data_IF_703370639817
#
_entry.id   IF_703370639817
#
_cell.length_a   1.000
_cell.length_b   1.000
_cell.length_c   1.000
_cell.angle_alpha   90.00
_cell.angle_beta   90.00
_cell.angle_gamma   90.00
#
_symmetry.space_group_name_H-M   'P 1'
#
loop_
_entity.id
_entity.type
_entity.pdbx_description
1 polymer ?
#
# COMPACT_ATOMS: atom_id res chain seq x y z
N UNK A 1 -17.16 38.99 23.90
CA UNK A 1 -15.74 38.75 23.44
C UNK A 1 -15.23 36.90 23.23
N UNK A 2 -15.82 36.37 24.17
CA UNK A 2 -15.51 34.92 24.28
C UNK A 2 -16.25 33.65 23.60
N UNK A 3 -17.16 34.22 22.60
CA UNK A 3 -17.38 33.27 21.37
C UNK A 3 -17.19 33.06 20.24
N UNK A 4 -15.95 34.08 19.80
CA UNK A 4 -15.04 33.82 18.65
C UNK A 4 -13.91 33.20 18.99
N UNK A 5 -13.47 33.14 19.84
CA UNK A 5 -12.86 31.84 20.35
C UNK A 5 -12.93 30.47 19.81
N UNK A 6 -14.26 29.89 19.56
CA UNK A 6 -14.56 28.55 19.34
C UNK A 6 -14.34 28.68 17.60
N UNK A 7 -14.59 29.60 16.73
CA UNK A 7 -15.02 29.70 15.95
C UNK A 7 -13.18 29.38 14.99
N UNK A 8 -12.04 30.09 15.25
CA UNK A 8 -10.26 30.07 15.66
C UNK A 8 -9.87 28.42 15.18
N UNK A 9 -10.96 27.53 16.44
CA UNK A 9 -10.24 26.50 16.72
C UNK A 9 -10.70 25.51 15.77
N UNK A 10 -11.91 25.79 15.52
CA UNK A 10 -12.72 24.65 14.47
C UNK A 10 -11.46 24.44 12.75
N UNK A 11 -10.47 26.25 12.39
CA UNK A 11 -10.19 26.00 11.44
C UNK A 11 -9.26 25.06 11.33
N UNK A 12 -8.40 24.84 12.39
CA UNK A 12 -6.73 24.43 12.15
C UNK A 12 -6.65 22.93 12.47
N UNK A 13 -7.68 22.59 12.53
CA UNK A 13 -7.33 20.50 12.38
C UNK A 13 -7.56 19.60 11.15
N UNK A 14 -7.59 20.38 9.83
CA UNK A 14 -8.11 19.40 8.51
C UNK A 14 -6.69 18.95 8.17
N UNK A 15 -5.28 19.66 8.52
CA UNK A 15 -4.01 19.50 8.00
C UNK A 15 -3.78 18.01 7.98
N UNK A 16 -3.85 17.17 8.88
CA UNK A 16 -3.52 15.61 8.86
C UNK A 16 -4.44 14.67 8.22
N UNK A 17 -5.44 15.06 7.60
CA UNK A 17 -6.37 14.31 6.50
C UNK A 17 -5.59 13.95 5.32
N UNK A 18 -4.97 15.19 4.68
CA UNK A 18 -4.13 14.91 2.95
C UNK A 18 -2.98 13.55 3.26
N UNK A 19 -2.34 13.77 4.20
CA UNK A 19 -1.52 12.50 3.91
C UNK A 19 -1.97 11.28 3.67
N UNK A 20 -3.25 10.94 4.48
CA UNK A 20 -3.43 9.56 4.98
C UNK A 20 -4.46 9.63 3.63
N UNK A 21 -5.21 9.39 2.71
CA UNK A 21 -5.54 9.76 1.79
C UNK A 21 -4.94 9.65 0.60
N UNK A 22 -3.78 9.53 0.66
CA UNK A 22 -2.80 8.97 -0.69
C UNK A 22 -2.44 7.69 -0.49
N UNK A 23 -1.98 7.05 0.56
CA UNK A 23 -1.87 6.12 1.13
C UNK A 23 -2.53 5.36 0.60
N UNK A 24 -4.02 5.43 1.50
CA UNK A 24 -5.40 4.49 1.24
C UNK A 24 -5.22 4.27 -0.32
N UNK A 25 -5.39 5.24 -1.08
CA UNK A 25 -5.88 5.16 -2.31
C UNK A 25 -4.52 4.32 -3.14
N UNK A 26 -2.91 4.23 -2.63
CA UNK A 26 -2.26 3.28 -3.24
C UNK A 26 -2.60 1.62 -3.09
N UNK A 27 -2.66 2.18 -2.07
CA UNK A 27 -3.22 0.42 -1.48
C UNK A 27 -4.36 -0.41 -1.92
N UNK A 28 -5.51 0.55 -2.04
CA UNK A 28 -6.38 0.15 -2.42
C UNK A 28 -5.91 -0.41 -4.50
N UNK A 29 -5.21 0.16 -5.32
CA UNK A 29 -5.15 0.25 -6.45
C UNK A 29 -4.50 -0.70 -6.58
N UNK A 30 -3.16 -1.45 -5.83
CA UNK A 30 -2.37 -2.18 -5.03
C UNK A 30 -2.93 -3.32 -5.34
N UNK A 31 -4.67 -3.17 -4.32
CA UNK A 31 -5.42 -4.67 -4.07
C UNK A 31 -6.05 -4.89 -5.37
N UNK A 32 -6.49 -4.18 -6.26
CA UNK A 32 -7.34 -4.29 -7.35
C UNK A 32 -6.11 -5.01 -8.67
N UNK A 33 -5.43 -4.17 -8.68
CA UNK A 33 -3.97 -4.81 -9.27
C UNK A 33 -3.75 -6.38 -9.53
N UNK A 34 -3.48 -6.24 -7.62
CA UNK A 34 -3.43 -8.67 -7.39
C UNK A 34 -4.63 -8.96 -7.83
N UNK A 35 -5.42 -8.49 -7.49
CA UNK A 35 -6.88 -9.53 -7.73
C UNK A 35 -7.28 -9.71 -9.26
N UNK A 36 -6.56 -8.77 -9.95
CA UNK A 36 -6.85 -8.76 -11.22
C UNK A 36 -5.85 -9.63 -11.99
N UNK A 37 -4.89 -9.68 -11.33
CA UNK A 37 -3.35 -10.21 -12.12
C UNK A 37 -3.88 -11.70 -11.75
N UNK A 38 -4.04 -11.79 -10.41
CA UNK A 38 -4.04 -13.48 -9.82
C UNK A 38 -5.78 -14.18 -10.73
N UNK A 39 -6.69 -13.18 -11.13
CA UNK A 39 -7.86 -13.73 -11.63
C UNK A 39 -8.77 -13.83 -10.61
N UNK A 40 -8.89 -14.21 -9.70
CA UNK A 40 -9.99 -13.75 -8.53
C UNK A 40 -11.20 -13.45 -8.85
N UNK A 41 -11.84 -14.93 -8.64
CA UNK A 41 -13.53 -14.69 -8.40
C UNK A 41 -13.70 -13.31 -7.09
N UNK A 42 -15.20 -13.13 -7.38
CA UNK A 42 -15.35 -12.18 -6.67
C UNK A 42 -15.93 -13.04 -4.80
N UNK A 43 -15.68 -14.01 -4.78
CA UNK A 43 -15.68 -14.46 -3.58
C UNK A 43 -14.06 -15.03 -3.05
N UNK A 44 -12.88 -15.11 -3.46
CA UNK A 44 -11.54 -15.22 -3.46
C UNK A 44 -11.60 -13.57 -3.03
N UNK A 45 -11.92 -12.66 -3.79
CA UNK A 45 -11.30 -11.61 -3.83
C UNK A 45 -12.11 -10.32 -2.63
N UNK A 46 -13.05 -11.09 -2.12
CA UNK A 46 -13.70 -10.82 -0.47
C UNK A 46 -12.59 -11.22 0.52
N UNK A 47 -12.90 -12.51 0.62
CA UNK A 47 -11.95 -13.07 1.09
C UNK A 47 -10.49 -12.62 1.24
N UNK A 48 -10.01 -12.40 0.03
CA UNK A 48 -8.73 -12.30 0.60
C UNK A 48 -7.95 -10.74 0.79
N UNK A 49 -8.94 -9.78 0.30
CA UNK A 49 -9.05 -8.26 0.63
C UNK A 49 -8.53 -8.02 2.07
N UNK A 50 -8.79 -8.60 3.00
CA UNK A 50 -8.61 -8.12 4.86
C UNK A 50 -7.21 -9.19 5.24
N UNK A 51 -6.91 -9.90 4.48
CA UNK A 51 -5.94 -10.36 4.92
C UNK A 51 -4.46 -9.77 4.28
N UNK A 52 -4.86 -9.46 2.77
CA UNK A 52 -4.21 -8.79 1.96
C UNK A 52 -3.96 -7.49 2.73
N UNK A 53 -4.53 -6.45 3.44
CA UNK A 53 -4.37 -5.26 3.97
C UNK A 53 -3.67 -5.06 5.57
N UNK A 54 -4.30 -6.80 5.94
CA UNK A 54 -3.37 -6.71 7.30
C UNK A 54 -1.58 -7.16 7.04
N UNK A 55 -1.68 -7.79 6.02
CA UNK A 55 0.24 -7.53 5.26
C UNK A 55 0.61 -6.68 5.03
N UNK A 56 -0.04 -5.60 4.42
CA UNK A 56 -0.01 -4.15 4.04
C UNK A 56 0.98 -3.38 5.37
N UNK A 57 0.24 -3.65 6.04
CA UNK A 57 -0.07 -3.06 7.58
C UNK A 57 1.35 -3.73 8.55
N UNK A 58 1.42 -4.54 8.60
CA UNK A 58 2.68 -5.71 9.42
C UNK A 58 3.77 -5.15 8.51
N UNK A 59 3.91 -5.32 7.43
CA UNK A 59 5.07 -4.91 5.89
C UNK A 59 5.26 -3.37 6.67
N UNK A 60 4.53 -2.58 6.59
CA UNK A 60 4.43 -0.84 6.58
C UNK A 60 5.03 -0.63 8.43
N UNK A 61 4.49 -1.24 9.06
CA UNK A 61 5.56 -1.24 10.83
C UNK A 61 6.50 -2.34 11.03
N UNK A 62 6.81 -2.95 10.08
CA UNK A 62 8.45 -4.20 10.48
C UNK A 62 9.58 -2.83 10.15
N UNK A 63 8.68 -2.50 8.41
CA UNK A 63 9.56 -1.63 7.90
C UNK A 63 9.91 0.00 8.63
N UNK A 64 9.44 0.21 9.97
CA UNK A 64 9.39 1.32 10.73
C UNK A 64 10.07 1.02 11.73
N UNK A 65 10.00 -0.55 12.41
CA UNK A 65 10.79 -0.83 13.32
C UNK A 65 12.25 -1.27 13.43
N UNK A 66 12.45 -1.71 12.42
CA UNK A 66 13.74 -2.26 11.59
C UNK A 66 14.36 -1.26 10.56
N UNK A 67 14.10 0.08 10.65
CA UNK A 67 14.62 1.05 9.74
C UNK A 67 16.11 0.82 9.40
N UNK A 68 16.71 0.62 10.92
CA UNK A 68 18.12 1.22 10.84
C UNK A 68 18.96 -0.54 10.84
N UNK A 69 18.34 -1.78 10.82
CA UNK A 69 19.05 -2.87 10.81
C UNK A 69 18.78 -3.28 9.58
N UNK A 70 19.22 -3.37 8.21
CA UNK A 70 18.75 -3.76 7.28
C UNK A 70 18.84 -5.15 6.86
N UNK A 71 19.42 -5.93 7.50
CA UNK A 71 19.83 -7.32 7.64
C UNK A 71 18.33 -7.97 8.07
N UNK A 72 18.21 -7.48 9.45
CA UNK A 72 16.96 -8.11 10.27
C UNK A 72 15.87 -7.76 9.97
N UNK A 73 15.92 -6.42 9.27
CA UNK A 73 14.44 -6.00 8.44
C UNK A 73 14.64 -6.90 7.10
N UNK A 74 15.04 -7.28 6.16
CA UNK A 74 15.17 -8.40 4.84
C UNK A 74 14.74 -9.99 6.06
N UNK A 75 15.19 -10.48 6.73
CA UNK A 75 14.91 -11.57 7.51
C UNK A 75 13.02 -11.19 7.80
N UNK A 76 13.09 -10.71 8.64
CA UNK A 76 11.25 -10.00 9.26
C UNK A 76 10.71 -10.11 8.06
N UNK A 77 10.92 -9.20 6.93
CA UNK A 77 10.20 -9.23 5.67
C UNK A 77 9.63 -11.08 5.13
N UNK A 78 10.68 -11.19 5.17
CA UNK A 78 10.87 -13.07 4.50
C UNK A 78 9.72 -13.99 5.27
N UNK A 79 10.06 -13.56 6.37
CA UNK A 79 9.26 -14.38 8.08
C UNK A 79 7.69 -14.20 7.84
N UNK A 80 7.46 -12.80 7.20
CA UNK A 80 5.76 -12.39 7.09
C UNK A 80 5.05 -12.90 6.09
N UNK A 81 5.79 -13.03 4.39
CA UNK A 81 5.88 -13.16 4.13
C UNK A 81 5.33 -14.69 3.60
N UNK A 82 6.28 -15.40 4.08
CA UNK A 82 6.15 -16.63 4.53
C UNK A 82 4.56 -17.19 5.30
N UNK A 83 4.68 -16.64 6.42
CA UNK A 83 3.13 -16.34 7.07
C UNK A 83 2.05 -16.19 6.38
N UNK A 84 2.27 -15.16 5.68
CA UNK A 84 1.32 -14.65 4.82
C UNK A 84 0.89 -15.53 3.77
N UNK A 85 2.13 -16.13 2.96
CA UNK A 85 1.82 -17.08 1.94
C UNK A 85 0.89 -17.82 2.92
N UNK A 86 0.89 -19.04 3.66
CA UNK A 86 0.33 -19.73 4.12
C UNK A 86 -1.09 -19.06 4.34
N UNK A 87 -1.51 -18.19 4.72
CA UNK A 87 -2.91 -17.60 5.20
C UNK A 87 -3.54 -17.73 3.44
N UNK A 88 -2.52 -16.71 2.80
CA UNK A 88 -3.19 -16.87 0.95
C UNK A 88 -3.91 -17.77 0.29
N UNK A 89 -2.91 -19.45 0.71
CA UNK A 89 -2.74 -20.86 0.17
C UNK A 89 -4.86 -20.92 0.65
N UNK A 90 -4.77 -20.68 1.83
CA UNK A 90 -6.02 -20.66 2.53
C UNK A 90 -7.33 -20.92 1.59
N UNK A 91 -6.92 -19.32 0.89
CA UNK A 91 -8.45 -18.50 0.22
C UNK A 91 -8.01 -19.13 -1.01
N UNK A 92 -7.09 -19.08 -1.49
CA UNK A 92 -6.59 -19.32 -3.24
C UNK A 92 -5.66 -20.83 -3.30
N UNK A 93 -5.30 -21.29 -4.52
CA UNK A 93 -4.41 -22.26 -4.33
C UNK A 93 -2.75 -21.80 -3.92
N UNK A 94 -1.86 -22.66 -3.78
CA UNK A 94 -0.87 -22.30 -3.17
C UNK A 94 0.39 -21.72 -4.29
N UNK A 95 -0.37 -22.05 -6.10
CA UNK A 95 0.61 -21.45 -6.87
C UNK A 95 0.63 -19.98 -6.72
N UNK A 96 -1.17 -19.52 -6.72
CA UNK A 96 -1.40 -18.46 -6.88
C UNK A 96 -1.27 -17.61 -5.48
N UNK A 97 -1.17 -17.98 -4.00
CA UNK A 97 -0.45 -17.65 -3.39
C UNK A 97 1.01 -17.07 -3.32
N UNK A 98 2.06 -17.88 -4.11
CA UNK A 98 3.47 -17.49 -4.33
C UNK A 98 3.05 -16.09 -5.65
N UNK A 99 2.49 -16.17 -6.45
CA UNK A 99 2.67 -15.05 -7.44
C UNK A 99 1.66 -13.50 -6.63
N UNK A 100 1.29 -13.90 -5.58
CA UNK A 100 0.81 -12.35 -5.06
C UNK A 100 1.94 -11.46 -4.63
N UNK A 101 3.19 -12.21 -3.94
CA UNK A 101 4.54 -11.50 -3.64
C UNK A 101 5.07 -10.93 -5.02
N UNK A 102 4.99 -11.44 -6.32
CA UNK A 102 5.45 -11.20 -7.13
C UNK A 102 4.93 -9.81 -8.33
N UNK A 103 3.47 -10.14 -8.12
CA UNK A 103 2.63 -8.75 -8.01
C UNK A 103 2.75 -7.54 -7.38
N UNK A 104 3.01 -7.90 -5.96
CA UNK A 104 3.01 -6.83 -5.40
C UNK A 104 4.76 -5.96 -5.63
N UNK A 105 5.82 -7.02 -5.93
CA UNK A 105 7.05 -6.55 -6.02
C UNK A 105 7.00 -5.98 -7.13
N UNK A 106 6.10 -6.00 -8.56
CA UNK A 106 6.52 -5.40 -9.69
C UNK A 106 5.26 -4.24 -9.19
N UNK A 107 4.43 -3.98 -8.62
CA UNK A 107 3.90 -2.84 -8.48
C UNK A 107 4.70 -1.81 -8.26
N UNK A 108 4.97 -2.43 -6.77
CA UNK A 108 5.92 -1.42 -5.97
C UNK A 108 7.37 -0.62 -6.42
N UNK A 109 7.52 -1.56 -7.66
CA UNK A 109 8.38 -0.95 -8.60
C UNK A 109 8.10 0.04 -9.47
N UNK A 110 6.77 0.04 -10.03
CA UNK A 110 6.71 0.96 -10.76
C UNK A 110 6.05 2.21 -10.15
N UNK A 111 5.32 1.92 -9.21
CA UNK A 111 5.20 3.08 -8.25
C UNK A 111 6.33 4.24 -7.87
N UNK A 112 7.55 3.81 -7.55
CA UNK A 112 8.66 3.61 -7.11
C UNK A 112 9.62 4.76 -8.13
N UNK A 113 9.39 4.20 -9.52
CA UNK A 113 9.25 4.98 -11.09
C UNK A 113 9.10 5.72 -11.06
N UNK A 114 8.02 5.98 -10.91
CA UNK A 114 7.08 6.62 -11.17
C UNK A 114 7.06 8.29 -10.46
N UNK A 115 7.01 7.92 -9.11
CA UNK A 115 8.09 8.63 -7.85
C UNK A 115 9.15 9.52 -8.16
N UNK A 116 10.38 9.22 -8.79
CA UNK A 116 11.60 9.06 -9.27
C UNK A 116 11.47 9.91 -10.26
N UNK A 117 10.65 9.47 -11.71
CA UNK A 117 10.68 10.44 -12.48
C UNK A 117 9.62 11.57 -12.35
N UNK A 118 8.98 11.57 -11.28
CA UNK A 118 8.37 13.01 -11.16
C UNK A 118 9.19 13.86 -10.29
N UNK A 119 10.26 13.21 -9.83
CA UNK A 119 11.46 13.79 -8.56
C UNK A 119 12.24 14.49 -9.91
N UNK A 120 12.57 13.92 -10.48
CA UNK A 120 13.42 14.18 -11.68
C UNK A 120 13.43 15.69 -12.78
N UNK A 121 11.93 15.27 -13.07
CA UNK A 121 10.60 16.95 -13.79
C UNK A 121 10.14 17.83 -13.23
N UNK A 122 11.32 18.27 -11.39
CA UNK A 122 10.75 19.18 -10.83
C UNK A 122 10.45 20.28 -11.46
N UNK A 123 9.97 20.98 -12.80
CA UNK A 123 9.44 22.02 -12.99
C UNK A 123 7.75 21.40 -13.57
N UNK A 124 7.39 20.39 -13.51
CA UNK A 124 5.71 20.35 -14.01
C UNK A 124 4.97 19.13 -12.95
N UNK A 125 4.15 20.00 -12.41
CA UNK A 125 3.33 19.66 -11.20
C UNK A 125 3.09 18.17 -11.63
N UNK A 126 2.87 17.19 -11.04
CA UNK A 126 2.25 15.83 -10.99
C UNK A 126 0.85 15.94 -12.08
N UNK A 127 1.25 15.60 -13.72
CA UNK A 127 -0.25 15.05 -14.09
C UNK A 127 -0.51 14.02 -13.28
N UNK A 128 -1.87 14.64 -13.14
CA UNK A 128 -2.72 13.75 -12.33
C UNK A 128 -3.25 12.32 -12.99
N UNK A 129 -2.92 12.26 -14.52
CA UNK A 129 -3.15 11.23 -15.29
C UNK A 129 -1.93 10.11 -14.72
N UNK A 130 -0.78 10.58 -14.52
CA UNK A 130 0.22 9.32 -14.14
C UNK A 130 -0.40 8.54 -13.16
N UNK A 131 -0.98 8.65 -11.75
CA UNK A 131 -1.48 8.07 -11.10
C UNK A 131 -2.64 6.86 -11.63
N UNK A 132 -3.30 7.09 -12.70
CA UNK A 132 -4.65 6.92 -13.28
C UNK A 132 -3.92 5.44 -13.65
N UNK A 133 -2.64 5.96 -14.19
CA UNK A 133 -2.02 4.43 -15.00
C UNK A 133 -0.93 3.32 -14.15
N UNK A 134 -0.62 4.04 -13.03
CA UNK A 134 -0.76 2.73 -12.01
C UNK A 134 -1.71 1.69 -12.20
N UNK A 135 -0.76 0.51 -12.59
CA UNK A 135 -1.73 -0.51 -13.13
C UNK A 135 -2.32 -1.46 -11.89
#
# INVERSE_FOLDING_TARGET
MKKYFYILLIVMLPASSVLAQNKVKIAERMTLYIQKNLGLSKAEARSFRPIFFHYLRDIAQTHRQFKTDRLVLQQKIIELRLDYRKQFSTIINAVRANQVFQYEDRFRKEVIRIIQENRRNDGIPMRKNQFREIP
#
